data_IF_818300054025
#
_entry.id   IF_818300054025
#
_cell.length_a   1.000
_cell.length_b   1.000
_cell.length_c   1.000
_cell.angle_alpha   90.00
_cell.angle_beta   90.00
_cell.angle_gamma   90.00
#
_symmetry.space_group_name_H-M   'P 1'
#
loop_
_entity.id
_entity.type
_entity.pdbx_description
1 polymer ?
#
# COMPACT_ATOMS: atom_id res chain seq x y z
N UNK A 1 -22.65 -3.74 -6.01
CA UNK A 1 -22.18 -2.14 -6.86
C UNK A 1 -21.94 -1.46 -7.96
N UNK A 2 -22.50 -0.26 -8.18
CA UNK A 2 -22.44 -0.08 -9.87
C UNK A 2 -21.05 -0.26 -10.68
N UNK A 3 -20.35 -0.15 -11.53
CA UNK A 3 -19.91 0.06 -12.03
C UNK A 3 -19.99 1.16 -13.22
N UNK A 4 -19.18 2.08 -13.75
CA UNK A 4 -19.13 2.58 -14.75
C UNK A 4 -18.52 2.26 -15.54
N UNK A 5 -19.39 1.87 -16.50
CA UNK A 5 -19.14 0.88 -18.00
C UNK A 5 -17.69 1.31 -19.05
N UNK A 6 -18.31 2.55 -19.43
CA UNK A 6 -16.70 3.31 -19.78
C UNK A 6 -15.51 3.14 -19.34
N UNK A 7 -15.14 3.05 -18.12
CA UNK A 7 -14.39 3.18 -17.31
C UNK A 7 -13.76 1.53 -17.07
N UNK A 8 -15.25 1.02 -17.14
CA UNK A 8 -14.39 -0.81 -17.01
C UNK A 8 -14.23 -1.07 -18.19
N UNK A 9 -14.20 -0.84 -19.13
CA UNK A 9 -14.18 -1.41 -20.74
C UNK A 9 -12.72 -0.89 -21.36
N UNK A 10 -12.94 0.42 -20.84
CA UNK A 10 -10.84 0.67 -21.40
C UNK A 10 -10.28 0.41 -20.17
N UNK A 11 -10.31 -0.18 -18.69
CA UNK A 11 -9.65 -0.99 -18.20
C UNK A 11 -9.35 -2.21 -18.66
N UNK A 12 -10.57 -3.10 -18.86
CA UNK A 12 -10.63 -4.51 -19.88
C UNK A 12 -9.64 -4.19 -21.13
N UNK A 13 -9.81 -3.22 -21.71
CA UNK A 13 -8.86 -3.21 -23.06
C UNK A 13 -7.62 -2.73 -23.04
N UNK A 14 -6.74 -2.20 -21.77
CA UNK A 14 -5.90 -1.65 -21.28
C UNK A 14 -4.61 -2.89 -20.90
N UNK A 15 -3.64 -3.53 -22.15
CA UNK A 15 -2.71 -4.21 -21.36
C UNK A 15 -1.99 -4.28 -19.89
N UNK A 16 -2.14 -5.30 -18.84
CA UNK A 16 -1.85 -5.32 -17.37
C UNK A 16 -0.28 -5.41 -18.07
N UNK A 17 0.54 -4.40 -17.13
CA UNK A 17 2.14 -4.30 -16.85
C UNK A 17 2.57 -5.02 -15.14
N UNK A 18 3.01 -5.93 -14.74
CA UNK A 18 3.61 -5.93 -13.71
C UNK A 18 4.60 -4.69 -13.50
N UNK A 19 4.86 -4.35 -11.96
CA UNK A 19 5.80 -3.78 -11.20
C UNK A 19 7.29 -4.58 -11.75
N UNK A 20 8.04 -4.19 -12.05
CA UNK A 20 9.47 -4.93 -11.87
C UNK A 20 9.97 -4.58 -10.66
N UNK A 21 11.30 -5.20 -10.72
CA UNK A 21 11.94 -4.87 -9.12
C UNK A 21 11.52 -3.66 -8.44
N UNK A 22 11.33 -2.66 -7.86
CA UNK A 22 11.33 -1.18 -7.27
C UNK A 22 11.79 -0.84 -6.02
N UNK A 23 12.21 0.35 -5.08
CA UNK A 23 12.22 0.38 -4.15
C UNK A 23 14.18 0.52 -3.95
N UNK A 24 14.54 0.58 -2.33
CA UNK A 24 15.49 0.19 -2.67
C UNK A 24 16.20 -0.80 -1.42
N UNK A 25 17.59 -1.25 -1.58
CA UNK A 25 17.47 -2.08 -0.60
C UNK A 25 17.37 -2.18 0.77
N UNK A 26 16.65 -2.94 1.68
CA UNK A 26 16.47 -2.74 2.97
C UNK A 26 17.90 -2.48 4.08
N UNK A 27 18.71 -3.03 3.41
CA UNK A 27 19.73 -2.50 4.70
C UNK A 27 20.58 -1.04 4.04
N UNK A 28 20.64 -0.68 2.85
CA UNK A 28 20.49 0.73 2.10
C UNK A 28 19.50 2.00 2.69
N UNK A 29 18.39 1.34 3.03
CA UNK A 29 17.24 2.28 3.57
C UNK A 29 17.20 2.47 5.06
N UNK A 30 17.31 1.22 5.83
CA UNK A 30 17.58 1.51 6.82
C UNK A 30 19.06 2.59 7.48
N UNK A 31 19.84 1.97 6.32
CA UNK A 31 21.13 3.06 7.01
C UNK A 31 21.01 4.53 7.00
N UNK A 32 20.22 5.28 5.82
CA UNK A 32 19.66 6.36 5.40
C UNK A 32 18.71 6.57 6.19
N UNK A 33 17.65 5.74 6.93
CA UNK A 33 16.17 6.07 7.17
C UNK A 33 16.31 6.28 8.37
N UNK A 34 16.97 5.14 9.65
CA UNK A 34 16.99 4.90 10.73
C UNK A 34 18.51 5.01 11.37
N UNK A 35 19.28 5.68 10.20
CA UNK A 35 20.84 6.26 11.08
C UNK A 35 21.60 5.06 11.05
N UNK A 36 21.88 4.22 10.66
CA UNK A 36 22.49 3.12 10.67
C UNK A 36 22.45 1.88 11.86
N UNK A 37 20.96 2.12 12.42
CA UNK A 37 20.46 1.54 13.52
C UNK A 37 21.40 0.12 13.52
N UNK A 38 22.22 0.29 14.42
CA UNK A 38 22.48 -1.39 14.39
C UNK A 38 22.22 -2.30 15.32
N UNK A 39 21.77 -3.46 15.19
CA UNK A 39 21.13 -4.40 15.84
C UNK A 39 19.69 -4.79 15.30
N UNK A 40 19.99 -5.30 13.54
CA UNK A 40 19.20 -6.75 12.91
C UNK A 40 20.01 -7.57 12.97
N UNK A 41 19.88 -8.80 13.33
CA UNK A 41 20.17 -9.97 14.09
C UNK A 41 18.71 -10.84 13.61
N UNK A 42 18.89 -11.17 12.07
CA UNK A 42 19.84 -11.15 11.27
C UNK A 42 20.24 -10.20 10.79
N UNK A 43 21.42 -10.08 9.75
CA UNK A 43 21.20 -8.70 9.25
C UNK A 43 20.13 -8.41 7.62
N UNK A 44 19.86 -7.34 7.50
CA UNK A 44 19.37 -7.14 6.88
C UNK A 44 19.32 -7.60 5.13
N UNK A 45 18.48 -7.75 4.60
CA UNK A 45 18.51 -8.59 3.28
C UNK A 45 19.22 -7.23 1.98
N UNK A 46 19.90 -7.77 1.45
CA UNK A 46 20.98 -6.77 0.46
C UNK A 46 20.64 -6.55 -1.04
N UNK A 47 19.17 -7.31 -0.97
CA UNK A 47 18.87 -7.26 -2.05
C UNK A 47 17.28 -6.45 -2.83
N UNK A 48 17.13 -6.44 -3.84
CA UNK A 48 15.53 -5.43 -4.13
C UNK A 48 14.77 -6.36 -4.35
N UNK A 49 13.53 -6.55 -3.45
CA UNK A 49 12.48 -6.95 -3.64
C UNK A 49 11.49 -6.66 -5.03
N UNK A 50 10.87 -7.68 -6.02
CA UNK A 50 9.48 -7.42 -6.89
C UNK A 50 8.62 -7.74 -5.49
N UNK A 51 7.49 -7.34 -6.15
CA UNK A 51 6.34 -7.59 -5.31
C UNK A 51 5.79 -8.83 -4.24
N UNK A 52 6.16 -9.63 -5.57
CA UNK A 52 5.95 -11.42 -5.09
C UNK A 52 6.95 -11.58 -3.82
N UNK A 53 8.51 -11.47 -4.25
CA UNK A 53 9.62 -12.06 -3.28
C UNK A 53 9.39 -10.97 -1.68
N UNK A 54 9.05 -9.73 -2.32
CA UNK A 54 8.52 -9.17 -0.60
C UNK A 54 7.93 -9.83 -0.39
N UNK A 55 6.25 -10.10 -0.73
CA UNK A 55 5.23 -11.03 -0.23
C UNK A 55 5.62 -11.80 0.61
N UNK A 56 6.29 -12.98 0.35
CA UNK A 56 7.03 -14.17 0.32
C UNK A 56 7.98 -13.93 1.46
N UNK A 57 8.91 -13.07 1.38
CA UNK A 57 9.82 -12.72 2.23
C UNK A 57 8.28 -12.13 3.81
N UNK A 58 7.96 -11.65 4.12
CA UNK A 58 7.21 -10.61 4.67
C UNK A 58 6.21 -12.03 5.83
N UNK A 59 5.34 -13.02 5.05
CA UNK A 59 4.79 -13.91 5.43
C UNK A 59 5.46 -14.99 6.21
N UNK A 60 6.59 -14.73 5.53
CA UNK A 60 7.79 -16.28 6.51
C UNK A 60 7.58 -16.10 7.76
N UNK A 61 7.38 -17.02 8.48
CA UNK A 61 7.18 -16.82 9.71
C UNK A 61 8.57 -17.00 10.50
N UNK A 62 10.06 -17.38 9.66
CA UNK A 62 11.20 -17.16 10.57
C UNK A 62 11.63 -16.02 9.91
N UNK A 63 11.20 -14.64 9.09
CA UNK A 63 11.24 -13.78 8.92
C UNK A 63 10.95 -12.64 10.25
N UNK A 64 12.01 -11.66 10.77
CA UNK A 64 11.38 -11.41 12.11
C UNK A 64 10.31 -9.88 11.69
N UNK A 65 9.01 -9.95 12.37
CA UNK A 65 8.59 -8.81 11.84
C UNK A 65 8.90 -7.35 11.15
N UNK A 66 9.95 -6.63 12.36
CA UNK A 66 10.82 -5.58 12.04
C UNK A 66 11.32 -5.80 10.72
N UNK A 67 12.01 -6.81 10.42
CA UNK A 67 12.52 -7.23 8.78
C UNK A 67 11.95 -6.88 7.44
N UNK A 68 10.40 -7.44 7.80
CA UNK A 68 9.64 -7.11 6.91
C UNK A 68 9.05 -5.86 6.58
N UNK A 69 8.90 -4.94 8.04
CA UNK A 69 8.52 -3.77 8.08
C UNK A 69 9.64 -2.67 7.36
N UNK A 70 10.93 -2.77 7.78
CA UNK A 70 11.99 -2.48 7.23
C UNK A 70 12.15 -2.41 5.36
N UNK A 71 11.51 -3.59 5.43
CA UNK A 71 11.87 -4.35 3.74
C UNK A 71 10.43 -3.85 3.07
N UNK A 72 9.35 -3.64 3.24
CA UNK A 72 8.41 -2.81 2.71
C UNK A 72 8.46 -1.36 2.79
N UNK A 73 9.44 -0.67 3.92
CA UNK A 73 9.21 0.71 3.84
C UNK A 73 10.45 1.35 2.72
N UNK A 74 11.29 -0.02 2.65
CA UNK A 74 12.35 0.46 1.69
C UNK A 74 11.94 0.26 0.46
N UNK A 75 10.79 -0.85 0.19
CA UNK A 75 10.34 -1.02 -1.26
C UNK A 75 9.56 -0.24 -1.87
N UNK A 76 8.58 0.76 -0.41
CA UNK A 76 7.62 2.11 -0.60
C UNK A 76 8.85 3.23 -1.21
N UNK A 77 9.95 3.09 -0.61
CA UNK A 77 10.88 4.60 -0.81
C UNK A 77 10.24 5.31 0.66
N UNK A 78 9.92 4.95 1.34
CA UNK A 78 9.39 5.78 2.41
C UNK A 78 10.50 6.74 2.76
N UNK A 79 10.23 8.08 2.55
CA UNK A 79 11.15 9.24 2.57
C UNK A 79 11.80 9.36 4.10
N UNK A 80 12.56 9.21 4.48
CA UNK A 80 13.18 9.35 5.70
C UNK A 80 13.68 10.42 6.53
N UNK A 81 13.09 11.45 5.56
CA UNK A 81 13.70 13.11 5.63
C UNK A 81 13.05 13.88 7.34
N UNK A 82 12.07 12.87 7.75
CA UNK A 82 11.98 13.68 9.31
C UNK A 82 12.34 13.37 10.18
N UNK A 83 13.22 13.57 11.34
CA UNK A 83 13.65 13.27 12.47
C UNK A 83 12.53 12.41 12.87
N UNK A 84 11.17 13.55 12.82
CA UNK A 84 10.03 12.57 13.72
C UNK A 84 9.67 11.78 13.00
N UNK A 85 9.72 11.06 12.12
CA UNK A 85 9.54 9.56 11.51
C UNK A 85 10.49 8.76 12.24
N UNK A 86 12.03 8.65 12.30
CA UNK A 86 12.56 7.84 13.37
C UNK A 86 12.32 7.64 14.32
N UNK A 87 12.34 8.95 15.11
CA UNK A 87 12.03 9.06 16.83
C UNK A 87 11.10 7.96 16.81
N UNK A 88 9.49 8.06 15.84
CA UNK A 88 8.38 7.22 16.26
C UNK A 88 8.79 6.06 16.14
N UNK A 89 9.50 5.78 15.08
CA UNK A 89 9.40 4.41 14.77
C UNK A 89 10.57 3.83 16.08
N UNK A 90 11.27 4.33 16.21
CA UNK A 90 12.14 3.90 17.52
C UNK A 90 11.27 3.79 19.25
N UNK A 91 10.59 4.86 19.50
CA UNK A 91 9.88 4.90 20.59
C UNK A 91 8.61 4.44 20.52
N UNK A 92 7.97 3.76 19.22
CA UNK A 92 7.12 2.58 19.23
C UNK A 92 7.13 1.32 18.83
N UNK A 93 8.57 1.17 18.98
CA UNK A 93 8.87 -0.30 18.27
C UNK A 93 8.53 -1.40 18.63
N UNK A 94 8.30 -1.73 19.93
CA UNK A 94 7.45 -2.40 20.73
C UNK A 94 6.11 -2.43 19.98
N UNK A 95 5.13 -1.26 20.31
CA UNK A 95 3.77 -1.27 19.56
C UNK A 95 3.85 -1.60 17.89
N UNK A 96 4.62 -1.23 16.93
CA UNK A 96 4.80 -1.85 15.58
C UNK A 96 5.01 -3.36 15.93
N UNK A 97 6.22 -3.91 16.41
CA UNK A 97 6.25 -5.65 16.11
C UNK A 97 4.56 -6.22 16.78
N UNK A 98 3.78 -5.48 17.96
CA UNK A 98 2.74 -5.89 18.20
C UNK A 98 1.35 -6.04 17.08
N UNK A 99 1.23 -4.94 16.57
CA UNK A 99 0.64 -4.85 15.29
C UNK A 99 1.29 -6.00 14.39
N UNK A 100 2.15 -5.48 14.03
CA UNK A 100 2.86 -6.67 12.72
C UNK A 100 2.61 -8.32 13.05
N UNK A 101 2.90 -8.47 14.76
CA UNK A 101 2.43 -9.46 14.96
C UNK A 101 1.07 -9.82 14.50
N UNK A 102 -0.10 -8.66 14.59
CA UNK A 102 -1.36 -9.34 14.66
C UNK A 102 -1.78 -9.38 13.57
N UNK A 103 -1.19 -8.34 12.17
CA UNK A 103 -1.29 -8.69 10.87
C UNK A 103 -0.77 -10.24 10.62
N UNK A 104 0.37 -10.34 10.86
CA UNK A 104 0.53 -12.11 10.14
C UNK A 104 -0.03 -12.95 11.01
N UNK A 105 -1.10 -13.08 11.95
CA UNK A 105 -1.73 -13.92 12.57
C UNK A 105 -3.47 -13.53 11.94
N UNK A 106 -3.64 -13.15 10.99
CA UNK A 106 -4.70 -12.66 10.45
C UNK A 106 -5.56 -11.56 10.95
N UNK A 107 -5.15 -10.79 11.92
CA UNK A 107 -5.81 -9.80 11.85
C UNK A 107 -6.89 -9.01 10.79
N UNK A 108 -8.27 -9.04 11.11
CA UNK A 108 -8.89 -8.57 10.07
C UNK A 108 -8.44 -7.27 10.04
N UNK A 109 -9.09 -6.54 8.85
CA UNK A 109 -9.47 -5.43 7.89
C UNK A 109 -9.45 -3.91 8.73
N UNK A 110 -10.19 -4.19 9.55
CA UNK A 110 -10.84 -2.76 10.03
C UNK A 110 -9.87 -2.40 11.24
N UNK A 111 -9.67 -3.66 12.02
CA UNK A 111 -8.70 -3.38 12.92
C UNK A 111 -6.88 -3.33 12.72
N UNK A 112 -6.82 -4.28 11.43
CA UNK A 112 -5.66 -4.16 10.91
C UNK A 112 -5.47 -2.58 10.58
N UNK A 113 -6.44 -1.78 10.12
CA UNK A 113 -6.00 -0.30 9.59
C UNK A 113 -5.85 0.37 10.82
N UNK A 114 -7.50 0.32 11.92
CA UNK A 114 -7.04 1.23 13.02
C UNK A 114 -5.97 0.69 14.27
N UNK A 115 -5.16 -0.10 13.84
CA UNK A 115 -3.82 -0.10 14.89
C UNK A 115 -2.62 0.49 14.17
N UNK A 116 -2.57 0.64 12.86
CA UNK A 116 -1.85 1.18 12.07
C UNK A 116 -1.97 3.14 11.72
N UNK A 117 -3.21 3.45 11.45
CA UNK A 117 -3.43 4.49 11.73
C UNK A 117 -3.18 5.49 13.07
N UNK A 118 -2.02 6.68 12.42
CA UNK A 118 -1.29 7.36 13.62
C UNK A 118 -0.74 6.20 14.38
N UNK A 119 -0.16 5.54 13.85
CA UNK A 119 0.49 4.86 15.18
C UNK A 119 2.31 5.12 14.72
N UNK A 120 2.92 5.34 13.51
CA UNK A 120 4.09 5.82 13.56
C UNK A 120 3.65 7.65 12.52
N UNK A 121 4.15 8.58 13.28
CA UNK A 121 4.28 9.70 12.70
C UNK A 121 5.09 9.89 11.60
N UNK A 122 4.72 10.52 10.47
CA UNK A 122 5.10 10.41 9.19
C UNK A 122 4.54 9.15 8.22
N UNK A 123 3.83 8.26 8.80
CA UNK A 123 3.27 7.16 8.32
C UNK A 123 1.83 7.51 7.59
N UNK A 124 1.55 7.67 6.44
CA UNK A 124 0.44 8.29 6.16
C UNK A 124 -0.27 6.74 5.45
N UNK A 125 -1.87 6.65 5.33
CA UNK A 125 -2.17 5.39 4.93
C UNK A 125 -1.61 4.61 3.38
N UNK A 126 -1.04 5.34 2.37
CA UNK A 126 -0.60 5.09 1.43
C UNK A 126 0.50 4.08 1.72
N UNK A 127 1.19 4.14 2.55
CA UNK A 127 2.33 3.60 3.52
C UNK A 127 2.03 2.43 4.09
N UNK A 128 1.34 3.02 5.55
CA UNK A 128 1.38 1.71 6.37
C UNK A 128 -0.11 0.89 5.49
N UNK A 129 -0.99 0.90 4.93
CA UNK A 129 -1.76 0.05 4.05
C UNK A 129 -0.75 -0.87 3.17
N UNK A 130 0.43 -0.93 2.63
CA UNK A 130 1.59 -1.74 2.53
C UNK A 130 1.81 -2.33 3.19
N UNK A 131 2.06 -1.81 4.77
CA UNK A 131 2.19 -2.99 5.52
C UNK A 131 1.26 -3.93 6.01
N UNK A 132 0.14 -3.53 5.78
CA UNK A 132 -0.78 -4.75 6.19
C UNK A 132 -1.67 -5.68 4.95
N UNK A 133 -1.13 -5.22 3.52
CA UNK A 133 -1.12 -6.13 2.44
C UNK A 133 -0.10 -6.53 2.00
N UNK A 134 1.44 -6.78 2.38
CA UNK A 134 2.44 -8.00 2.68
C UNK A 134 2.15 -8.62 3.58
N UNK A 135 2.11 -8.47 4.71
CA UNK A 135 2.27 -8.76 6.17
C UNK A 135 0.70 -9.42 6.28
N UNK A 136 -0.20 -9.31 5.73
CA UNK A 136 -1.73 -10.29 5.93
C UNK A 136 -1.28 -11.51 5.07
N UNK A 137 -1.78 -13.34 5.91
CA UNK A 137 -1.70 -14.07 5.76
C UNK A 137 -2.81 -13.84 4.25
N UNK A 138 -3.78 -13.26 4.01
CA UNK A 138 -4.96 -12.88 2.62
C UNK A 138 -4.94 -12.22 2.15
N UNK A 139 -5.37 -12.32 0.97
CA UNK A 139 -5.37 -11.73 -0.79
C UNK A 139 -6.35 -10.91 -0.85
N UNK A 140 -7.22 -10.61 0.69
CA UNK A 140 -8.66 -9.86 0.51
C UNK A 140 -8.01 -8.72 0.93
N UNK A 141 -6.65 -7.92 1.17
CA UNK A 141 -6.23 -6.99 1.48
C UNK A 141 -5.51 -6.04 0.42
N UNK A 142 -5.48 -4.64 0.38
CA UNK A 142 -5.31 -4.21 -0.35
C UNK A 142 -4.41 -2.98 -0.55
N UNK A 143 -2.94 -2.57 -1.45
CA UNK A 143 -2.58 -1.57 -0.47
C UNK A 143 -3.38 -0.08 -1.25
N UNK A 144 -3.70 1.01 -0.44
CA UNK A 144 -4.28 2.04 -0.68
C UNK A 144 -3.60 3.08 -1.40
N UNK A 145 -3.04 3.02 -2.29
CA UNK A 145 -2.12 4.15 -3.02
C UNK A 145 -2.89 5.00 -3.40
N UNK A 146 -2.24 6.67 -3.60
CA UNK A 146 -3.28 7.43 -4.31
C UNK A 146 -3.37 7.26 -5.66
N UNK A 147 -3.22 6.70 -6.53
CA UNK A 147 -3.08 6.23 -7.80
C UNK A 147 -4.47 4.60 -8.19
N UNK A 148 -4.35 3.46 -6.95
CA UNK A 148 -5.62 3.00 -7.06
C UNK A 148 -6.68 3.67 -6.77
N UNK A 149 -6.52 4.33 -5.68
CA UNK A 149 -7.66 4.81 -5.44
C UNK A 149 -8.45 5.95 -6.21
N UNK A 150 -7.88 6.74 -7.35
CA UNK A 150 -7.99 7.28 -8.73
C UNK A 150 -8.93 6.57 -9.29
N UNK A 151 -8.20 5.75 -9.84
CA UNK A 151 -8.66 4.32 -10.50
C UNK A 151 -10.37 3.59 -9.91
N UNK A 152 -10.24 3.45 -8.47
CA UNK A 152 -11.19 2.96 -8.33
C UNK A 152 -12.29 3.94 -7.95
N UNK A 153 -12.50 5.34 -7.56
CA UNK A 153 -13.41 6.12 -7.84
C UNK A 153 -13.76 6.56 -9.44
N UNK A 154 -12.95 6.61 -10.26
CA UNK A 154 -13.29 6.21 -11.61
C UNK A 154 -14.34 5.61 -12.10
N UNK A 155 -13.92 4.51 -11.52
CA UNK A 155 -15.02 2.92 -12.12
C UNK A 155 -16.15 2.77 -11.47
N UNK A 156 -16.04 3.79 -10.35
CA UNK A 156 -17.13 3.49 -9.73
C UNK A 156 -18.08 4.92 -9.60
N UNK A 157 -17.40 6.01 -10.18
CA UNK A 157 -18.05 7.26 -10.40
C UNK A 157 -18.40 7.66 -9.09
N UNK A 158 -17.65 7.63 -8.20
CA UNK A 158 -17.76 8.33 -6.75
C UNK A 158 -16.86 8.17 -5.53
N UNK A 159 -16.79 8.92 -4.63
CA UNK A 159 -15.58 8.72 -3.79
C UNK A 159 -15.68 7.72 -3.14
N UNK A 160 -14.99 6.79 -2.11
CA UNK A 160 -15.15 5.61 -1.88
C UNK A 160 -13.56 5.50 -0.48
N UNK A 161 -12.94 6.29 -0.98
CA UNK A 161 -11.83 6.64 0.10
C UNK A 161 -11.56 8.33 0.02
N UNK A 162 -11.25 9.17 0.88
CA UNK A 162 -11.00 10.27 1.44
C UNK A 162 -9.74 10.49 0.81
N UNK A 163 -9.70 11.57 -0.42
CA UNK A 163 -7.94 11.92 -0.48
C UNK A 163 -8.14 12.81 -0.13
N UNK A 164 -6.82 13.77 0.13
CA UNK A 164 -6.01 14.95 0.41
C UNK A 164 -6.46 15.85 -0.14
N UNK A 165 -7.15 17.14 -0.46
CA UNK A 165 -7.64 18.35 -1.10
C UNK A 165 -5.91 18.18 -1.97
N UNK A 166 -6.20 18.37 -3.76
CA UNK A 166 -5.07 18.15 -4.73
C UNK A 166 -3.93 19.94 -4.24
N UNK A 167 -2.86 19.49 -3.96
CA UNK A 167 -2.16 20.63 -3.67
C UNK A 167 -1.34 20.97 -5.27
N UNK A 168 -1.08 22.30 -5.51
CA UNK A 168 -0.21 22.39 -6.68
C UNK A 168 -0.86 22.00 -7.56
N UNK A 169 -0.07 22.69 -9.35
CA UNK A 169 -0.91 22.16 -10.88
C UNK A 169 -0.74 20.54 -10.93
N UNK A 170 -0.11 19.98 -10.28
CA UNK A 170 -0.67 18.81 -10.48
C UNK A 170 -1.36 17.71 -10.39
N UNK A 171 -2.19 18.24 -9.23
CA UNK A 171 -3.29 17.39 -8.95
C UNK A 171 -3.11 16.42 -7.56
N UNK A 172 -1.97 16.53 -7.17
CA UNK A 172 -1.47 16.09 -6.17
C UNK A 172 -2.37 15.48 -4.64
N UNK A 173 -2.55 14.44 -5.26
CA UNK A 173 -3.46 13.97 -3.37
C UNK A 173 -2.90 12.66 -3.50
N UNK A 174 -3.27 12.28 -2.05
CA UNK A 174 -3.02 11.21 -1.03
C UNK A 174 -4.02 11.02 -0.34
N UNK A 175 -4.31 9.10 0.08
CA UNK A 175 -4.97 8.78 0.46
C UNK A 175 -4.70 9.92 2.18
N UNK A 176 -6.00 10.31 2.27
CA UNK A 176 -6.36 10.88 3.97
C UNK A 176 -6.44 10.33 5.58
N UNK A 177 -5.83 10.86 6.54
CA UNK A 177 -6.02 10.75 7.22
C UNK A 177 -7.31 10.86 8.24
N UNK A 178 -8.21 10.99 7.78
CA UNK A 178 -9.62 10.74 7.84
C UNK A 178 -10.23 9.72 7.37
N UNK A 179 -9.23 8.66 7.14
CA UNK A 179 -9.89 7.08 6.58
C UNK A 179 -9.84 6.56 7.78
N UNK A 180 -10.90 5.53 7.91
CA UNK A 180 -10.61 4.66 9.19
C UNK A 180 -11.16 2.98 8.63
N UNK A 181 -10.72 2.48 9.18
CA UNK A 181 -10.71 0.87 8.83
C UNK A 181 -12.34 0.50 8.29
N UNK A 182 -13.06 1.54 8.46
CA UNK A 182 -14.78 0.79 7.67
C UNK A 182 -14.49 1.61 6.57
N UNK A 183 -13.61 2.54 5.98
CA UNK A 183 -13.35 3.01 4.67
C UNK A 183 -12.86 1.85 4.08
N UNK A 184 -11.15 1.35 4.82
CA UNK A 184 -10.45 1.06 4.36
C UNK A 184 -11.21 -0.63 3.87
N UNK A 185 -11.95 -1.67 4.79
CA UNK A 185 -12.53 -2.31 4.23
C UNK A 185 -13.23 -2.10 3.61
N UNK A 186 -14.33 -1.64 3.28
CA UNK A 186 -15.02 -0.79 2.00
C UNK A 186 -14.69 -0.60 0.53
N UNK A 187 -13.40 0.19 0.75
CA UNK A 187 -12.33 -0.20 -0.24
C UNK A 187 -11.75 -1.74 -0.72
N UNK A 188 -11.05 -2.32 0.16
CA UNK A 188 -10.95 -3.66 -0.16
C UNK A 188 -12.11 -4.47 -1.01
N UNK A 189 -13.44 -4.12 -0.48
CA UNK A 189 -14.63 -4.80 -0.28
C UNK A 189 -15.08 -4.31 -2.40
N UNK A 190 -14.98 -3.19 -2.60
CA UNK A 190 -14.98 -2.33 -3.64
C UNK A 190 -14.04 -3.36 -4.77
N UNK A 191 -12.82 -3.66 -4.46
CA UNK A 191 -11.85 -3.67 -5.43
C UNK A 191 -12.72 -5.46 -5.38
N UNK A 192 -12.85 -5.95 -4.57
CA UNK A 192 -13.36 -7.82 -4.78
C UNK A 192 -14.28 -7.78 -5.56
N UNK A 193 -15.45 -6.51 -5.85
CA UNK A 193 -16.37 -6.92 -6.89
C UNK A 193 -16.09 -6.44 -7.68
N UNK A 194 -15.18 -5.58 -8.09
CA UNK A 194 -14.38 -5.27 -9.73
C UNK A 194 -13.97 -6.51 -9.69
N UNK A 195 -13.25 -7.36 -9.43
CA UNK A 195 -12.36 -8.67 -9.26
C UNK A 195 -13.22 -9.66 -10.30
N UNK A 196 -14.53 -9.64 -9.73
CA UNK A 196 -15.83 -10.43 -10.35
C UNK A 196 -15.88 -9.89 -11.51
N UNK A 197 -15.34 -8.71 -12.29
CA UNK A 197 -15.90 -7.95 -13.56
C UNK A 197 -14.65 -8.45 -14.47
N UNK A 198 -13.75 -9.07 -13.87
CA UNK A 198 -11.92 -8.48 -14.57
C UNK A 198 -11.55 -10.43 -14.29
N UNK A 199 -12.40 -11.11 -14.04
CA UNK A 199 -12.37 -12.59 -13.51
C UNK A 199 -10.86 -12.63 -12.85
N UNK A 200 -10.62 -11.49 -11.46
CA UNK A 200 -9.48 -11.95 -10.48
C UNK A 200 -9.92 -12.09 -9.03
N UNK A 201 -9.16 -12.74 -8.52
CA UNK A 201 -9.91 -12.76 -7.30
C UNK A 201 -8.79 -12.53 -6.24
N UNK A 202 -9.35 -12.38 -5.03
CA UNK A 202 -8.93 -10.99 -4.15
C UNK A 202 -8.19 -9.46 -4.23
N UNK A 203 -8.93 -8.63 -3.36
CA UNK A 203 -8.60 -7.30 -3.43
C UNK A 203 -7.11 -7.47 -3.60
N UNK A 204 -5.75 -7.64 -3.34
CA UNK A 204 -4.29 -7.66 -3.85
C UNK A 204 -4.17 -7.29 -5.22
N UNK A 205 -5.03 -8.92 -5.94
CA UNK A 205 -4.86 -8.77 -7.45
C UNK A 205 -5.15 -7.38 -8.11
N UNK A 206 -6.48 -7.37 -7.94
CA UNK A 206 -7.12 -6.31 -8.12
C UNK A 206 -6.48 -5.11 -8.30
N UNK A 207 -6.24 -4.78 -6.81
CA UNK A 207 -5.32 -3.01 -6.84
C UNK A 207 -3.90 -3.38 -7.68
N UNK A 208 -3.56 -4.45 -7.57
CA UNK A 208 -2.05 -4.11 -8.86
C UNK A 208 -2.51 -3.81 -10.11
N UNK A 209 -3.41 -4.91 -10.69
CA UNK A 209 -4.33 -4.52 -11.98
C UNK A 209 -4.54 -3.15 -11.88
N UNK A 210 -5.29 -2.13 -11.22
CA UNK A 210 -5.64 -1.08 -11.57
C UNK A 210 -4.86 0.09 -10.83
N UNK A 211 -3.67 -0.57 -10.31
CA UNK A 211 -2.66 0.67 -9.67
C UNK A 211 -2.00 0.73 -11.26
N UNK A 212 -1.44 -0.32 -11.63
CA UNK A 212 -0.51 -0.18 -13.28
C UNK A 212 1.04 0.36 -13.10
N UNK A 213 1.63 -0.15 -13.92
CA UNK A 213 3.05 0.77 -13.88
C UNK A 213 2.76 2.41 -14.65
N UNK A 214 3.74 3.30 -13.84
CA UNK A 214 3.19 5.00 -13.95
C UNK A 214 3.06 5.27 -15.67
N UNK A 215 3.28 4.65 -16.48
CA UNK A 215 3.41 4.81 -17.85
C UNK A 215 3.18 3.68 -18.48
N UNK A 216 1.85 2.55 -17.64
CA UNK A 216 1.05 1.85 -18.26
C UNK A 216 -0.50 2.75 -19.18
N UNK A 217 -0.81 1.96 -19.92
CA UNK A 217 -2.09 2.45 -20.34
C UNK A 217 -3.55 3.25 -19.66
N UNK A 218 -3.59 1.97 -18.70
CA UNK A 218 -4.50 2.48 -17.98
C UNK A 218 -4.08 3.66 -17.20
N UNK A 219 -2.78 4.06 -16.78
CA UNK A 219 -2.41 4.84 -15.75
C UNK A 219 -2.79 6.22 -16.73
N UNK A 220 -2.40 6.56 -17.58
CA UNK A 220 -2.68 7.48 -18.70
C UNK A 220 -3.86 7.53 -18.87
N UNK A 221 -4.65 6.80 -18.93
CA UNK A 221 -6.60 6.60 -18.89
C UNK A 221 -7.05 7.19 -17.82
N UNK A 222 -6.48 6.95 -16.30
CA UNK A 222 -6.81 7.31 -15.31
C UNK A 222 -6.46 8.82 -15.23
N UNK A 223 -5.37 8.88 -15.63
CA UNK A 223 -4.61 10.75 -15.24
C UNK A 223 -5.50 11.80 -15.99
N UNK A 224 -5.84 11.27 -17.45
CA UNK A 224 -6.74 12.14 -18.12
C UNK A 224 -8.46 12.34 -18.08
N UNK A 225 -8.71 11.14 -17.54
CA UNK A 225 -10.23 11.40 -17.23
C UNK A 225 -10.62 11.20 -15.32
N UNK A 226 -10.02 10.70 -14.29
CA UNK A 226 -10.09 11.56 -13.16
C UNK A 226 -10.00 13.14 -12.82
N UNK A 227 -11.38 13.40 -11.98
CA UNK A 227 -10.76 14.49 -11.99
C UNK A 227 -11.42 14.19 -10.21
N UNK A 228 -11.28 15.56 -9.05
CA UNK A 228 -11.10 15.45 -7.86
C UNK A 228 -13.25 15.58 -7.74
N UNK A 229 -13.00 14.84 -6.88
CA UNK A 229 -14.78 14.63 -6.02
C UNK A 229 -14.48 15.48 -5.15
#
# INVERSE_FOLDING_TARGET
>A
MQLNQQHLAALQMAAFQPNGRGGMMPISWADVALDQWDGFDPPLPRQRFDRHELRAFCRDKETPVFHAFVAIMAWGRQSARTGEFRKSVEEKRGQIEQALNGLRAGQGRVEAYNAWSGLVKGLGPSFFTKVIAFMSPSDDVAIMDQWAVKALHLLYGKEIVHLTPPSGDQKRCSPSGKNDGTRYSAYCAHLEHLGSALGLKGASAVEERIFCRPDGPWREYVDRNWQPM
#
